data_IF_955307139785
#
_entry.id   IF_955307139785
#
_cell.length_a   1.000
_cell.length_b   1.000
_cell.length_c   1.000
_cell.angle_alpha   90.00
_cell.angle_beta   90.00
_cell.angle_gamma   90.00
#
_symmetry.space_group_name_H-M   'P 1'
#
loop_
_entity.id
_entity.type
_entity.pdbx_description
1 polymer ?
#
# COMPACT_ATOMS: atom_id res chain seq x y z
N UNK A 1 16.99 30.68 58.05
CA UNK A 1 16.36 32.48 58.73
C UNK A 1 15.83 33.55 58.03
N UNK A 2 14.93 33.94 58.45
CA UNK A 2 13.46 34.82 58.06
C UNK A 2 12.70 34.35 56.71
N UNK A 3 11.63 33.62 56.37
CA UNK A 3 9.98 33.97 57.18
C UNK A 3 10.05 35.68 56.96
N UNK A 4 8.78 35.51 55.89
CA UNK A 4 7.03 36.03 56.29
C UNK A 4 6.44 36.26 55.00
N UNK A 5 5.01 35.85 55.45
CA UNK A 5 4.20 35.83 55.93
C UNK A 5 3.39 37.06 55.22
N UNK A 6 2.19 36.24 54.97
CA UNK A 6 0.69 37.35 55.17
C UNK A 6 0.39 38.66 53.28
N UNK A 7 -0.80 38.47 53.04
CA UNK A 7 -2.18 39.15 53.56
C UNK A 7 -2.85 38.43 52.21
N UNK A 8 -4.17 37.55 52.42
CA UNK A 8 -5.25 37.61 51.67
C UNK A 8 -6.44 38.83 51.58
N UNK A 9 -7.18 39.66 50.89
CA UNK A 9 -8.22 40.11 50.98
C UNK A 9 -8.81 40.23 49.84
N UNK A 10 -9.49 39.53 50.23
CA UNK A 10 -11.66 39.55 49.59
C UNK A 10 -12.17 41.03 49.19
N UNK A 11 -12.72 41.18 48.22
CA UNK A 11 -13.72 42.03 48.19
C UNK A 11 -14.96 41.92 47.04
N UNK A 12 -16.00 40.92 47.48
CA UNK A 12 -17.43 41.39 46.72
C UNK A 12 -17.78 42.14 46.58
N UNK A 13 -18.50 42.62 45.48
CA UNK A 13 -19.60 43.37 45.20
C UNK A 13 -20.62 43.41 44.82
N UNK A 14 -21.68 43.05 44.64
CA UNK A 14 -22.93 43.08 43.95
C UNK A 14 -23.66 44.54 43.70
N UNK A 15 -23.92 45.02 43.05
CA UNK A 15 -25.15 45.21 42.66
C UNK A 15 -25.71 45.27 40.93
N UNK A 16 -26.55 45.09 40.39
CA UNK A 16 -27.95 45.14 40.17
C UNK A 16 -28.36 46.42 39.35
N UNK A 17 -29.45 45.80 38.41
CA UNK A 17 -30.11 46.86 37.70
C UNK A 17 -30.01 47.79 36.66
N UNK A 18 -30.72 47.63 35.22
CA UNK A 18 -30.47 48.86 34.32
C UNK A 18 -31.12 48.04 32.79
N UNK A 19 -32.81 48.17 32.65
CA UNK A 19 -33.48 47.31 31.88
C UNK A 19 -33.79 48.98 30.82
N UNK A 20 -32.90 49.00 29.48
CA UNK A 20 -33.44 49.45 28.68
C UNK A 20 -33.92 48.66 27.16
N UNK A 21 -34.66 48.29 26.59
CA UNK A 21 -35.23 47.94 25.29
C UNK A 21 -34.96 49.15 24.63
N UNK A 22 -33.92 48.54 23.21
CA UNK A 22 -34.17 49.21 21.92
C UNK A 22 -34.24 47.95 20.99
N UNK A 23 -35.44 47.78 20.19
CA UNK A 23 -35.09 46.59 19.63
C UNK A 23 -34.46 47.12 18.24
N UNK A 24 -33.39 46.73 17.53
CA UNK A 24 -32.80 46.74 16.65
C UNK A 24 -32.47 45.09 15.95
N UNK A 25 -33.05 45.02 14.90
CA UNK A 25 -32.70 43.40 14.13
C UNK A 25 -31.69 43.58 13.83
N UNK A 26 -31.04 42.59 14.75
CA UNK A 26 -29.69 42.23 14.50
C UNK A 26 -30.02 40.70 13.93
N UNK A 27 -29.44 40.04 12.14
CA UNK A 27 -29.76 39.38 12.22
C UNK A 27 -28.34 38.57 13.37
N UNK A 28 -29.03 37.48 13.47
CA UNK A 28 -28.69 36.52 13.87
C UNK A 28 -27.80 35.51 12.77
N UNK A 29 -26.16 35.78 12.84
CA UNK A 29 -25.02 35.38 11.93
C UNK A 29 -25.48 33.54 11.59
N UNK A 30 -26.02 32.70 11.27
CA UNK A 30 -26.49 31.76 11.22
C UNK A 30 -25.14 30.91 10.46
N UNK A 31 -24.11 31.79 10.52
CA UNK A 31 -22.58 31.37 10.26
C UNK A 31 -21.93 30.09 11.16
N UNK A 32 -22.18 30.57 12.49
CA UNK A 32 -21.91 29.75 13.97
C UNK A 32 -22.40 28.25 13.94
N UNK A 33 -23.57 27.51 13.18
CA UNK A 33 -23.98 27.06 13.52
C UNK A 33 -23.07 25.72 13.05
N UNK A 34 -22.23 24.68 13.40
CA UNK A 34 -21.89 23.73 13.03
C UNK A 34 -20.32 23.24 12.37
N UNK A 35 -19.56 24.25 12.54
CA UNK A 35 -18.19 23.73 12.62
C UNK A 35 -17.67 22.70 13.55
N UNK A 36 -17.10 21.69 12.47
CA UNK A 36 -16.65 20.55 12.90
C UNK A 36 -15.44 20.50 12.28
N UNK A 37 -14.36 20.43 13.33
CA UNK A 37 -13.00 19.99 13.08
C UNK A 37 -12.42 18.22 12.96
N UNK A 38 -11.86 17.51 12.43
CA UNK A 38 -11.57 16.19 11.93
C UNK A 38 -9.88 16.32 12.10
N UNK A 39 -9.33 14.97 12.67
CA UNK A 39 -7.68 15.48 13.01
C UNK A 39 -7.43 14.22 12.09
N UNK A 40 -6.51 14.43 11.16
CA UNK A 40 -6.15 13.58 10.50
C UNK A 40 -4.28 13.20 10.31
N UNK A 41 -4.29 11.72 10.47
CA UNK A 41 -2.60 11.30 10.48
C UNK A 41 -2.20 10.68 9.40
N UNK A 42 -1.74 10.68 8.61
CA UNK A 42 -0.97 10.20 7.31
C UNK A 42 0.57 10.56 7.50
N UNK A 43 1.25 8.91 7.06
CA UNK A 43 2.42 9.09 6.73
C UNK A 43 2.84 10.12 5.13
N UNK A 44 1.96 10.00 4.53
CA UNK A 44 2.36 10.36 2.96
C UNK A 44 1.76 12.03 3.11
N UNK A 45 1.44 12.94 4.71
CA UNK A 45 0.85 14.10 4.37
C UNK A 45 2.02 15.19 4.30
N UNK A 46 3.56 14.87 4.31
CA UNK A 46 4.64 15.14 4.08
C UNK A 46 4.81 16.44 5.44
N UNK A 47 5.78 17.40 5.35
CA UNK A 47 5.69 18.71 6.38
C UNK A 47 4.75 19.90 5.35
N UNK A 48 4.77 20.67 6.41
CA UNK A 48 3.96 21.83 5.92
C UNK A 48 4.24 22.94 4.57
N UNK A 49 5.74 22.31 4.55
CA UNK A 49 6.88 23.29 3.52
C UNK A 49 6.73 22.68 2.42
N UNK A 50 6.67 21.24 2.19
CA UNK A 50 6.66 20.44 0.73
C UNK A 50 5.34 20.47 0.43
N UNK A 51 4.14 21.61 0.83
CA UNK A 51 3.17 21.63 -0.09
C UNK A 51 2.67 20.24 -1.07
N UNK A 52 2.78 18.93 -1.07
CA UNK A 52 2.49 18.02 -1.14
C UNK A 52 0.80 17.78 -2.10
N UNK A 53 1.04 17.03 -2.98
CA UNK A 53 -0.38 16.55 -3.51
C UNK A 53 -1.04 16.58 -2.19
N UNK A 54 -1.05 16.12 -0.96
CA UNK A 54 -2.15 15.77 0.07
C UNK A 54 -2.22 16.85 0.86
N UNK A 55 -1.68 17.86 1.06
CA UNK A 55 -1.77 19.02 1.79
C UNK A 55 -2.80 19.62 0.77
N UNK A 56 -2.78 19.99 -0.52
CA UNK A 56 -3.59 20.57 -1.59
C UNK A 56 -4.92 19.83 -1.35
N UNK A 57 -5.06 18.58 -1.32
CA UNK A 57 -6.25 18.18 -1.68
C UNK A 57 -7.17 18.42 -0.43
N UNK A 58 -6.46 18.38 0.87
CA UNK A 58 -6.87 19.18 2.16
C UNK A 58 -7.36 20.44 2.25
N UNK A 59 -6.78 21.16 1.44
CA UNK A 59 -7.28 22.79 0.97
C UNK A 59 -8.51 22.81 -0.01
N UNK A 60 -8.30 21.78 -1.05
CA UNK A 60 -9.43 21.70 -1.90
C UNK A 60 -10.65 21.36 -0.95
N UNK A 61 -10.58 20.23 -0.29
CA UNK A 61 -11.82 19.89 0.60
C UNK A 61 -12.50 20.61 1.68
N UNK A 62 -11.73 21.58 2.28
CA UNK A 62 -11.95 22.77 3.00
C UNK A 62 -12.63 23.72 2.18
N UNK A 63 -12.29 23.78 1.46
CA UNK A 63 -12.93 24.85 0.30
C UNK A 63 -14.68 24.38 -0.03
N UNK A 64 -14.58 23.43 -0.37
CA UNK A 64 -15.75 22.65 -1.08
C UNK A 64 -16.75 22.41 0.08
N UNK A 65 -16.06 22.21 1.44
CA UNK A 65 -16.93 21.87 2.56
C UNK A 65 -16.48 22.64 4.06
N UNK A 66 -16.83 24.10 3.73
CA UNK A 66 -16.23 25.26 4.61
C UNK A 66 -16.80 25.41 6.24
N UNK A 67 -17.31 24.14 6.43
CA UNK A 67 -18.34 24.02 7.69
C UNK A 67 -16.93 22.48 7.97
N UNK A 68 -16.29 22.15 7.93
CA UNK A 68 -15.76 20.87 7.97
C UNK A 68 -13.68 21.55 8.13
N UNK A 69 -13.49 21.71 9.05
CA UNK A 69 -11.69 22.06 9.10
C UNK A 69 -10.74 20.54 9.59
N UNK A 70 -9.54 20.60 8.79
CA UNK A 70 -9.11 19.44 8.63
C UNK A 70 -7.88 19.58 9.52
N UNK A 71 -7.40 19.03 11.06
CA UNK A 71 -5.89 18.96 11.59
C UNK A 71 -5.05 18.33 11.45
N UNK A 72 -3.95 18.22 10.62
CA UNK A 72 -3.36 17.41 10.30
C UNK A 72 -2.58 17.10 11.80
N UNK A 73 -2.17 15.54 12.21
CA UNK A 73 -0.99 15.34 13.48
C UNK A 73 -0.05 14.61 12.91
N UNK A 74 0.49 15.93 13.06
CA UNK A 74 2.34 15.44 13.06
C UNK A 74 2.78 14.89 13.90
N UNK A 75 2.32 14.34 15.54
CA UNK A 75 3.06 13.70 16.49
C UNK A 75 3.01 12.57 16.26
N UNK A 76 2.76 11.54 15.47
CA UNK A 76 3.03 9.66 15.12
C UNK A 76 3.68 9.77 13.86
N UNK A 77 5.40 9.39 14.75
CA UNK A 77 6.22 9.37 13.93
C UNK A 77 5.99 8.00 12.80
N UNK A 78 6.76 8.12 11.40
CA UNK A 78 6.48 7.28 10.52
C UNK A 78 7.41 5.82 10.58
N UNK A 79 8.26 5.95 11.26
CA UNK A 79 9.16 4.63 11.22
C UNK A 79 8.40 3.77 12.38
N UNK A 80 7.78 4.44 13.84
CA UNK A 80 7.11 3.40 14.57
C UNK A 80 5.39 4.16 14.81
N UNK A 81 4.83 3.87 13.59
CA UNK A 81 3.59 4.57 13.18
C UNK A 81 2.83 3.93 14.25
N UNK A 82 2.52 2.12 14.45
CA UNK A 82 1.84 1.19 15.35
C UNK A 82 2.16 2.05 17.03
N UNK A 83 3.43 2.17 17.35
CA UNK A 83 3.52 2.82 18.30
C UNK A 83 3.13 3.69 18.88
N UNK A 84 3.28 5.11 17.89
CA UNK A 84 2.58 6.30 17.60
C UNK A 84 0.83 6.27 17.64
N UNK A 85 0.27 5.56 17.08
CA UNK A 85 -1.21 5.19 17.24
C UNK A 85 -1.49 4.02 18.51
N UNK A 86 -0.42 3.61 19.54
CA UNK A 86 -0.86 3.06 20.35
C UNK A 86 -0.94 4.17 21.98
N UNK A 87 0.06 4.63 21.81
CA UNK A 87 0.14 5.85 22.43
C UNK A 87 -0.60 6.90 22.74
N UNK A 88 -1.66 7.52 21.05
CA UNK A 88 -2.35 8.03 21.23
C UNK A 88 -3.82 7.72 21.43
N UNK A 89 -4.02 5.80 21.69
CA UNK A 89 -5.24 5.78 22.20
C UNK A 89 -5.05 5.33 23.83
N UNK A 90 -4.07 5.01 24.16
CA UNK A 90 -3.63 5.27 25.44
C UNK A 90 -4.15 6.62 26.10
N UNK A 91 -3.39 7.51 25.16
CA UNK A 91 -3.85 9.04 25.74
C UNK A 91 -5.11 9.60 26.00
N UNK A 92 -5.92 8.37 24.83
CA UNK A 92 -7.41 9.12 24.42
C UNK A 92 -7.50 10.28 23.30
N UNK A 93 -6.31 10.39 22.62
CA UNK A 93 -5.89 11.15 21.33
C UNK A 93 -6.20 10.79 20.00
N UNK A 94 -6.65 9.30 20.03
CA UNK A 94 -6.75 8.68 18.37
C UNK A 94 -6.81 9.83 17.29
N UNK A 95 -6.46 10.16 16.07
CA UNK A 95 -6.69 11.04 15.40
C UNK A 95 -8.35 10.45 14.65
N UNK A 96 -9.10 11.34 14.17
CA UNK A 96 -10.72 11.15 13.65
C UNK A 96 -10.48 10.06 12.28
N UNK A 97 -8.83 10.07 11.54
CA UNK A 97 -8.70 9.56 10.44
C UNK A 97 -7.44 9.11 10.02
N UNK A 98 -7.03 8.22 10.26
CA UNK A 98 -4.94 7.90 10.40
C UNK A 98 -5.29 6.44 8.63
N UNK A 99 -3.93 6.52 8.25
CA UNK A 99 -3.56 5.23 7.83
C UNK A 99 -3.24 4.34 8.36
N UNK A 100 -3.67 2.79 7.84
CA UNK A 100 -3.28 1.58 8.93
C UNK A 100 -2.03 1.08 8.07
N UNK A 101 -1.21 0.53 8.74
CA UNK A 101 -0.20 -0.32 8.49
C UNK A 101 -0.71 -1.47 8.10
N UNK A 102 -1.74 -2.00 9.14
CA UNK A 102 -2.42 -3.48 8.87
C UNK A 102 -3.90 -3.42 9.46
N UNK A 103 -4.73 -4.00 8.39
CA UNK A 103 -5.98 -3.67 9.50
C UNK A 103 -5.89 -4.63 10.86
N UNK A 104 -5.43 -5.91 10.47
CA UNK A 104 -5.45 -6.76 11.99
C UNK A 104 -5.20 -6.22 13.02
N UNK A 105 -3.84 -5.29 12.93
CA UNK A 105 -3.79 -4.87 14.31
C UNK A 105 -4.55 -3.65 14.89
N UNK A 106 -5.18 -2.78 13.74
CA UNK A 106 -5.81 -1.68 14.00
C UNK A 106 -7.26 -2.38 14.82
N UNK A 107 -8.09 -3.62 14.30
CA UNK A 107 -9.01 -4.41 14.85
C UNK A 107 -8.82 -4.92 16.10
N UNK A 108 -7.88 -5.59 16.22
CA UNK A 108 -6.99 -6.32 17.09
C UNK A 108 -7.42 -5.18 18.73
N UNK A 109 -6.68 -4.06 18.35
CA UNK A 109 -6.19 -2.89 19.06
C UNK A 109 -8.10 -2.14 19.69
N UNK A 110 -8.76 -2.33 18.81
CA UNK A 110 -10.23 -1.44 19.31
C UNK A 110 -9.63 0.05 18.48
N UNK A 111 -9.18 0.12 17.59
CA UNK A 111 -8.69 1.25 17.01
C UNK A 111 -9.91 2.00 16.16
N UNK A 112 -10.19 1.35 15.38
CA UNK A 112 -11.14 1.29 14.12
C UNK A 112 -12.98 1.25 14.62
N UNK A 113 -13.64 2.32 14.29
CA UNK A 113 -14.81 1.69 13.06
C UNK A 113 -15.24 1.19 12.78
N UNK A 114 -16.39 0.18 12.96
CA UNK A 114 -17.51 0.24 11.76
C UNK A 114 -18.16 0.69 11.20
N UNK A 115 -17.33 0.74 9.41
CA UNK A 115 -18.12 1.95 8.66
C UNK A 115 -19.35 1.55 8.10
N UNK A 116 -19.86 0.04 7.82
CA UNK A 116 -20.54 -0.47 6.86
C UNK A 116 -22.03 -0.07 6.63
N UNK A 117 -22.09 0.37 7.61
CA UNK A 117 -23.50 1.57 7.32
C UNK A 117 -23.68 3.26 6.88
N UNK A 118 -21.76 3.70 6.63
CA UNK A 118 -21.80 4.69 5.92
C UNK A 118 -21.46 4.06 4.70
N UNK A 119 -20.79 3.16 4.41
CA UNK A 119 -20.25 2.76 3.07
C UNK A 119 -21.31 1.92 1.95
N UNK A 120 -22.40 1.25 2.68
CA UNK A 120 -22.67 0.14 1.59
C UNK A 120 -24.15 1.22 1.28
N UNK A 121 -24.47 2.32 1.21
CA UNK A 121 -25.15 3.14 -0.09
C UNK A 121 -24.32 4.10 -0.67
N UNK A 122 -22.88 4.14 -0.51
CA UNK A 122 -22.42 5.06 -0.89
C UNK A 122 -22.10 4.51 -2.50
N UNK A 123 -22.18 5.56 -3.11
CA UNK A 123 -22.34 5.31 -5.10
C UNK A 123 -20.78 5.10 -5.38
N UNK A 124 -19.70 6.15 -4.89
CA UNK A 124 -18.26 6.17 -5.06
C UNK A 124 -18.04 4.75 -4.39
N UNK A 125 -17.88 4.26 -3.54
CA UNK A 125 -17.75 3.26 -2.55
C UNK A 125 -18.31 2.02 -3.24
N UNK A 126 -19.38 1.82 -3.77
CA UNK A 126 -19.27 0.65 -5.20
C UNK A 126 -18.84 0.80 -6.47
N UNK A 127 -18.51 1.72 -6.70
CA UNK A 127 -17.63 1.72 -8.11
C UNK A 127 -15.88 1.30 -7.59
N UNK A 128 -15.55 1.13 -6.29
CA UNK A 128 -14.57 0.41 -5.64
C UNK A 128 -14.65 -1.31 -6.57
N UNK A 129 -13.52 -1.51 -6.79
CA UNK A 129 -13.32 -3.10 -7.65
C UNK A 129 -13.93 -3.96 -6.10
N UNK A 130 -14.74 -4.88 -6.50
CA UNK A 130 -15.34 -5.94 -5.61
C UNK A 130 -14.07 -6.72 -4.42
N UNK A 131 -13.08 -7.15 -5.29
CA UNK A 131 -12.08 -7.84 -4.84
C UNK A 131 -11.01 -6.96 -3.48
N UNK A 132 -11.43 -5.74 -3.80
CA UNK A 132 -10.60 -4.52 -2.64
C UNK A 132 -11.76 -4.11 -1.85
N UNK A 133 -12.68 -4.31 -2.25
CA UNK A 133 -13.55 -4.04 -0.64
C UNK A 133 -14.04 -5.02 -0.26
N UNK A 134 -13.78 -6.20 -0.42
CA UNK A 134 -13.94 -7.81 0.36
C UNK A 134 -12.80 -7.88 1.27
N UNK A 135 -11.26 -7.77 0.39
CA UNK A 135 -10.32 -7.81 1.27
C UNK A 135 -10.25 -6.80 2.56
N UNK A 136 -10.47 -5.54 2.30
CA UNK A 136 -11.06 -4.90 3.35
C UNK A 136 -12.48 -5.00 4.49
N UNK A 137 -12.79 -6.14 4.21
CA UNK A 137 -13.90 -6.81 4.92
C UNK A 137 -13.49 -7.47 6.00
N UNK A 138 -14.38 -7.42 7.03
CA UNK A 138 -14.40 -8.37 7.89
C UNK A 138 -15.97 -9.53 8.33
N UNK A 139 -16.49 -10.10 7.36
CA UNK A 139 -17.73 -10.50 7.52
C UNK A 139 -18.35 -9.40 7.44
N UNK A 140 -19.65 -8.86 7.65
CA UNK A 140 -20.34 -7.91 7.61
C UNK A 140 -19.97 -6.53 8.20
N UNK A 141 -18.86 -6.77 8.80
CA UNK A 141 -17.88 -5.38 8.95
C UNK A 141 -17.07 -4.90 7.89
N UNK A 142 -16.78 -3.29 8.28
CA UNK A 142 -16.10 -2.73 7.26
C UNK A 142 -14.84 -1.88 8.44
N UNK A 143 -13.73 -2.62 8.17
CA UNK A 143 -13.29 -1.30 9.38
C UNK A 143 -12.04 -0.69 9.01
N UNK A 144 -11.87 -0.96 7.22
CA UNK A 144 -10.92 -0.12 6.55
C UNK A 144 -11.20 0.46 5.25
N UNK A 145 -10.82 1.57 5.46
CA UNK A 145 -11.14 2.29 3.75
C UNK A 145 -10.31 2.12 2.84
N UNK A 146 -10.61 1.64 1.61
CA UNK A 146 -9.16 1.41 0.96
C UNK A 146 -8.36 3.04 0.44
N UNK A 147 -7.47 3.33 0.41
CA UNK A 147 -6.95 4.88 0.56
C UNK A 147 -5.82 4.77 -0.55
N UNK A 148 -5.02 3.73 -1.51
CA UNK A 148 -4.27 4.05 -2.35
C UNK A 148 -4.31 2.65 -3.16
N UNK A 149 -4.11 2.69 -4.39
CA UNK A 149 -4.25 0.99 -5.23
C UNK A 149 -2.90 1.32 -6.08
N UNK A 150 -2.03 -0.05 -5.62
CA UNK A 150 -1.06 -0.32 -6.77
C UNK A 150 -0.93 -1.70 -7.28
N UNK A 151 -1.07 -1.66 -8.74
CA UNK A 151 -0.31 -2.54 -9.44
C UNK A 151 0.76 -3.18 -9.22
N UNK A 152 1.11 -4.38 -9.20
CA UNK A 152 2.49 -5.18 -8.66
C UNK A 152 2.55 -5.91 -9.72
N UNK A 153 4.19 -5.91 -10.12
CA UNK A 153 4.49 -6.67 -11.69
C UNK A 153 5.70 -6.51 -12.37
N UNK A 154 6.09 -6.50 -13.03
CA UNK A 154 7.14 -6.05 -13.51
C UNK A 154 7.16 -5.15 -14.88
N UNK A 155 7.86 -4.00 -15.31
CA UNK A 155 8.15 -3.41 -15.94
C UNK A 155 9.08 -3.64 -16.32
N UNK A 156 8.99 -3.64 -18.49
CA UNK A 156 9.64 -4.17 -19.32
C UNK A 156 10.69 -2.88 -19.88
N UNK A 157 11.48 -2.57 -20.07
CA UNK A 157 12.55 -1.59 -20.55
C UNK A 157 12.52 -2.46 -22.01
N UNK A 158 11.55 -1.46 -23.24
CA UNK A 158 11.44 -1.83 -24.66
C UNK A 158 12.58 -1.28 -25.15
N UNK A 159 13.48 -0.55 -25.30
CA UNK A 159 14.20 0.38 -25.85
C UNK A 159 15.22 -1.09 -25.85
N UNK A 160 16.07 -1.63 -24.64
CA UNK A 160 17.24 -2.45 -23.94
C UNK A 160 16.25 -3.74 -25.11
N UNK A 161 15.16 -4.30 -25.39
CA UNK A 161 14.71 -5.23 -25.83
C UNK A 161 14.66 -5.24 -26.96
N UNK A 162 14.76 -4.12 -28.00
CA UNK A 162 14.73 -3.86 -29.18
C UNK A 162 16.32 -3.53 -29.69
N UNK A 163 16.88 -3.12 -28.94
CA UNK A 163 18.61 -3.01 -29.06
C UNK A 163 19.08 -4.33 -29.25
N UNK A 164 18.70 -5.69 -28.57
CA UNK A 164 19.32 -6.49 -28.37
C UNK A 164 18.30 -7.75 -29.58
N UNK A 165 17.64 -7.17 -30.27
CA UNK A 165 16.96 -8.10 -31.24
C UNK A 165 16.20 -8.95 -30.87
N UNK A 166 15.06 -8.35 -29.74
CA UNK A 166 14.11 -9.37 -29.23
C UNK A 166 13.21 -8.89 -28.95
N UNK A 167 11.42 -9.56 -28.86
CA UNK A 167 10.49 -9.11 -28.66
C UNK A 167 10.38 -8.69 -27.22
N UNK A 168 9.60 -7.49 -27.06
CA UNK A 168 9.39 -7.27 -25.31
C UNK A 168 8.10 -7.68 -25.23
N UNK A 169 8.41 -8.64 -23.95
CA UNK A 169 7.38 -8.76 -23.56
C UNK A 169 5.93 -7.96 -23.24
N UNK A 170 4.44 -8.53 -23.09
CA UNK A 170 3.84 -7.29 -23.04
C UNK A 170 2.86 -8.26 -21.92
N UNK A 171 1.87 -7.20 -21.53
CA UNK A 171 0.37 -7.75 -20.30
C UNK A 171 0.00 -9.27 -20.83
N UNK A 172 0.08 -10.23 -19.98
CA UNK A 172 -0.36 -11.17 -20.34
C UNK A 172 0.30 -12.03 -20.90
N UNK A 173 2.06 -12.47 -20.96
CA UNK A 173 2.92 -13.18 -21.24
C UNK A 173 2.69 -14.36 -20.86
N UNK A 174 2.96 -15.36 -20.98
CA UNK A 174 2.96 -16.78 -20.99
C UNK A 174 4.33 -16.92 -20.07
N UNK A 175 4.19 -17.73 -18.80
CA UNK A 175 5.54 -18.01 -17.97
C UNK A 175 6.85 -18.37 -19.06
N UNK A 176 6.22 -19.34 -19.47
CA UNK A 176 7.69 -20.11 -20.84
C UNK A 176 8.33 -18.71 -21.47
N UNK A 177 7.19 -17.47 -21.90
CA UNK A 177 7.84 -16.38 -22.55
C UNK A 177 8.47 -15.40 -21.56
N UNK A 178 7.93 -15.08 -20.20
CA UNK A 178 8.97 -14.53 -19.28
C UNK A 178 9.92 -15.29 -19.11
N UNK A 179 10.18 -16.57 -18.91
CA UNK A 179 11.47 -17.36 -18.83
C UNK A 179 12.60 -16.76 -19.72
N UNK A 180 12.01 -17.06 -20.74
CA UNK A 180 12.98 -16.94 -22.49
C UNK A 180 13.19 -15.32 -22.32
N UNK A 181 12.38 -14.37 -21.90
CA UNK A 181 12.81 -13.27 -22.18
C UNK A 181 13.90 -12.64 -20.82
N UNK A 182 13.85 -12.85 -19.59
CA UNK A 182 14.66 -13.00 -18.84
C UNK A 182 16.23 -13.85 -19.19
N UNK A 183 15.97 -15.11 -19.56
CA UNK A 183 17.32 -15.14 -20.53
C UNK A 183 18.04 -14.55 -21.48
N UNK A 184 17.23 -14.32 -22.30
CA UNK A 184 17.80 -14.03 -23.57
C UNK A 184 18.31 -12.42 -23.55
N UNK A 185 17.44 -11.99 -22.67
CA UNK A 185 18.18 -10.55 -22.36
C UNK A 185 19.42 -10.34 -21.68
N UNK A 186 19.91 -11.51 -20.13
CA UNK A 186 21.06 -11.35 -19.68
C UNK A 186 22.41 -11.68 -20.40
N UNK A 187 22.80 -10.40 -20.45
CA UNK A 187 24.26 -10.46 -20.75
C UNK A 187 24.96 -9.59 -19.72
N UNK A 188 25.71 -10.32 -19.19
CA UNK A 188 26.30 -9.71 -17.68
C UNK A 188 27.37 -9.10 -18.31
N UNK A 189 28.23 -9.71 -19.73
CA UNK A 189 29.56 -8.79 -20.08
C UNK A 189 29.32 -7.56 -20.70
N UNK A 190 28.10 -6.86 -21.11
CA UNK A 190 27.66 -5.78 -21.27
C UNK A 190 26.51 -5.15 -20.57
N UNK A 191 26.56 -5.46 -19.22
CA UNK A 191 25.86 -4.76 -18.34
C UNK A 191 24.38 -4.81 -18.16
N UNK A 192 23.82 -6.20 -19.26
CA UNK A 192 22.44 -6.39 -19.43
C UNK A 192 22.14 -7.36 -18.55
N UNK A 193 21.07 -7.45 -17.81
CA UNK A 193 20.53 -8.37 -17.10
C UNK A 193 19.05 -8.76 -16.85
N UNK A 194 18.45 -9.80 -16.88
CA UNK A 194 16.92 -10.25 -17.08
C UNK A 194 15.96 -9.59 -16.44
N UNK A 195 16.39 -9.97 -15.44
CA UNK A 195 15.36 -9.16 -14.20
C UNK A 195 16.02 -8.64 -12.57
N UNK A 196 15.52 -8.67 -11.85
CA UNK A 196 15.29 -8.51 -10.17
C UNK A 196 14.55 -9.51 -9.55
N UNK A 197 14.83 -9.25 -8.09
CA UNK A 197 13.83 -9.58 -7.05
C UNK A 197 13.53 -11.29 -7.59
N UNK A 198 14.43 -12.16 -7.58
CA UNK A 198 13.71 -13.80 -8.10
C UNK A 198 12.89 -14.25 -6.91
N UNK A 199 13.09 -13.53 -5.31
CA UNK A 199 11.78 -13.86 -4.62
C UNK A 199 10.40 -13.40 -5.05
N UNK A 200 10.45 -12.90 -5.61
CA UNK A 200 9.16 -12.17 -5.70
C UNK A 200 8.21 -13.57 -6.34
N UNK A 201 8.58 -14.34 -7.26
CA UNK A 201 8.14 -15.35 -8.04
C UNK A 201 7.33 -16.33 -7.25
N UNK A 202 8.01 -16.12 -5.74
CA UNK A 202 7.10 -17.12 -5.07
C UNK A 202 5.88 -16.61 -4.48
N UNK A 203 6.05 -15.56 -4.45
CA UNK A 203 4.75 -14.61 -4.07
C UNK A 203 3.50 -14.70 -4.92
N UNK A 204 3.77 -14.27 -6.15
CA UNK A 204 3.00 -14.65 -7.81
C UNK A 204 2.97 -15.50 -8.26
N UNK A 205 3.64 -16.71 -8.44
CA UNK A 205 3.32 -18.02 -9.02
C UNK A 205 2.20 -18.76 -9.13
N UNK A 206 2.17 -18.86 -7.46
CA UNK A 206 1.55 -19.87 -7.36
C UNK A 206 -0.60 -19.28 -8.08
N UNK A 207 -0.56 -17.97 -7.85
CA UNK A 207 -1.93 -17.79 -7.95
C UNK A 207 -1.70 -17.58 -9.84
N UNK A 208 -0.83 -17.46 -10.73
CA UNK A 208 -0.43 -17.39 -11.87
C UNK A 208 -0.99 -18.65 -12.70
N UNK A 209 -0.46 -19.80 -12.08
CA UNK A 209 -0.70 -21.20 -12.48
C UNK A 209 -1.96 -22.15 -11.65
N UNK A 210 -2.62 -21.32 -10.89
CA UNK A 210 -4.25 -21.84 -10.00
C UNK A 210 -4.71 -20.73 -9.90
N UNK A 211 -6.11 -20.76 -10.22
CA UNK A 211 -7.19 -19.85 -9.66
C UNK A 211 -7.60 -20.19 -8.43
N UNK A 212 -7.33 -21.30 -7.99
CA UNK A 212 -7.88 -21.75 -6.62
C UNK A 212 -6.61 -20.59 -5.29
N UNK A 213 -5.20 -20.63 -5.90
CA UNK A 213 -4.28 -19.62 -4.99
C UNK A 213 -4.26 -18.40 -5.14
N UNK A 214 -4.38 -17.73 -4.27
CA UNK A 214 -3.93 -16.22 -4.30
C UNK A 214 -2.16 -16.00 -4.14
N UNK A 215 -1.83 -14.87 -3.81
CA UNK A 215 -0.51 -14.63 -3.15
C UNK A 215 -0.01 -15.36 -2.46
N UNK A 216 1.49 -15.67 -2.58
CA UNK A 216 1.71 -16.61 -1.61
C UNK A 216 0.86 -18.03 -1.20
N UNK A 217 0.30 -18.30 -2.21
CA UNK A 217 -0.62 -20.00 -1.74
C UNK A 217 -1.83 -19.29 -0.76
N UNK A 218 -2.21 -18.14 -0.16
CA UNK A 218 -3.29 -17.88 0.53
C UNK A 218 -4.25 -17.55 0.09
N UNK A 219 -5.04 -18.51 0.52
CA UNK A 219 -6.53 -18.88 0.86
C UNK A 219 -7.28 -18.61 1.52
N UNK A 220 -8.76 -18.27 2.11
CA UNK A 220 -9.90 -17.95 3.34
C UNK A 220 -9.48 -19.13 3.95
N UNK A 221 -9.05 -20.17 3.75
CA UNK A 221 -8.53 -21.38 4.55
C UNK A 221 -7.10 -21.28 5.10
N UNK A 222 -6.48 -20.70 4.38
CA UNK A 222 -4.80 -20.39 4.95
C UNK A 222 -4.11 -20.59 3.69
N UNK A 223 -2.60 -20.96 4.59
CA UNK A 223 -2.17 -21.47 3.35
C UNK A 223 -1.24 -22.64 2.90
N UNK A 224 -0.71 -22.74 1.87
CA UNK A 224 -0.68 -24.63 1.23
C UNK A 224 0.94 -23.43 0.49
N UNK A 225 1.83 -23.88 1.39
CA UNK A 225 2.97 -23.72 0.79
C UNK A 225 3.83 -25.13 0.53
N UNK A 226 3.12 -26.20 0.64
CA UNK A 226 3.69 -27.67 0.47
C UNK A 226 3.03 -28.39 -0.79
N UNK A 227 2.68 -27.22 -1.37
CA UNK A 227 1.49 -27.10 -2.49
C UNK A 227 2.69 -27.40 -3.61
N UNK A 228 2.65 -28.05 -5.05
CA UNK A 228 3.26 -28.44 -6.18
C UNK A 228 3.27 -27.36 -6.72
N UNK A 229 2.36 -26.18 -6.75
CA UNK A 229 2.76 -24.80 -6.98
C UNK A 229 3.42 -23.95 -6.73
N UNK A 230 3.46 -23.67 -5.72
CA UNK A 230 4.67 -22.92 -4.75
C UNK A 230 6.19 -23.34 -4.77
N UNK A 231 5.89 -24.91 -4.91
CA UNK A 231 7.38 -25.58 -4.95
C UNK A 231 8.01 -25.32 -6.55
N UNK A 232 6.96 -25.07 -7.60
CA UNK A 232 7.25 -24.73 -8.75
C UNK A 232 7.77 -23.64 -9.06
N UNK A 233 7.34 -22.75 -8.56
CA UNK A 233 7.41 -21.00 -7.75
C UNK A 233 8.98 -20.89 -7.86
N UNK A 234 9.07 -21.66 -6.37
CA UNK A 234 10.72 -21.48 -6.01
C UNK A 234 11.48 -22.40 -6.72
N UNK A 235 11.59 -23.34 -7.41
CA UNK A 235 12.17 -24.16 -8.40
C UNK A 235 12.55 -22.95 -9.91
N UNK A 236 11.51 -22.30 -10.08
CA UNK A 236 11.92 -21.28 -10.79
C UNK A 236 12.49 -20.18 -10.38
N UNK A 237 12.19 -19.86 -9.14
CA UNK A 237 13.16 -18.96 -8.75
C UNK A 237 14.44 -19.05 -8.52
N UNK A 238 14.51 -20.14 -8.28
CA UNK A 238 16.05 -21.11 -7.83
C UNK A 238 16.77 -20.86 -9.26
N UNK A 239 16.20 -21.58 -10.57
CA UNK A 239 16.80 -21.76 -11.49
C UNK A 239 17.42 -19.89 -11.98
N UNK A 240 16.30 -19.47 -11.90
CA UNK A 240 16.60 -18.07 -12.07
C UNK A 240 17.75 -17.30 -11.32
N UNK A 241 17.90 -18.06 -10.94
CA UNK A 241 18.97 -17.22 -9.29
C UNK A 241 20.61 -17.95 -9.68
N UNK A 242 20.54 -19.49 -9.42
CA UNK A 242 21.55 -19.84 -9.94
C UNK A 242 22.35 -19.79 -11.25
N UNK A 243 21.87 -19.63 -12.15
CA UNK A 243 22.21 -19.28 -13.35
C UNK A 243 22.54 -18.00 -13.40
N UNK A 244 22.63 -16.92 -12.84
CA UNK A 244 22.72 -15.39 -12.95
C UNK A 244 22.03 -14.36 -13.92
N UNK A 245 20.72 -14.77 -13.63
CA UNK A 245 19.42 -14.61 -14.60
C UNK A 245 18.92 -12.79 -13.69
N UNK A 246 19.40 -12.65 -12.35
CA UNK A 246 18.88 -11.61 -11.47
C UNK A 246 19.69 -10.92 -11.15
N UNK A 247 19.79 -9.85 -11.03
CA UNK A 247 20.66 -8.63 -10.73
C UNK A 247 21.37 -9.25 -9.19
N UNK A 248 20.49 -9.75 -8.50
CA UNK A 248 21.13 -9.84 -6.90
C UNK A 248 21.84 -11.24 -6.90
N UNK A 249 22.33 -12.23 -7.73
CA UNK A 249 22.44 -13.65 -8.26
C UNK A 249 23.89 -12.84 -8.22
N UNK A 250 24.19 -12.00 -8.77
CA UNK A 250 25.65 -11.57 -9.34
C UNK A 250 26.51 -11.55 -8.42
N UNK A 251 27.70 -11.99 -8.90
CA UNK A 251 29.02 -11.69 -7.90
C UNK A 251 29.21 -10.01 -8.33
N UNK A 252 30.13 -9.49 -7.57
CA UNK A 252 30.83 -8.32 -7.34
C UNK A 252 31.89 -7.69 -8.41
N UNK A 253 32.40 -8.94 -8.61
CA UNK A 253 33.24 -8.67 -9.98
C UNK A 253 32.37 -8.66 -11.36
N UNK A 254 30.80 -9.13 -11.07
CA UNK A 254 29.96 -8.93 -12.49
C UNK A 254 29.28 -8.00 -11.88
N UNK A 255 28.68 -7.65 -11.22
CA UNK A 255 28.01 -6.38 -10.58
C UNK A 255 29.00 -4.84 -11.11
N UNK A 256 30.53 -5.33 -11.30
CA UNK A 256 31.22 -4.24 -11.92
C UNK A 256 30.99 -3.87 -13.36
N UNK A 257 30.05 -4.65 -14.00
CA UNK A 257 29.93 -4.18 -15.34
C UNK A 257 29.07 -3.69 -15.42
N UNK A 258 28.08 -3.60 -14.61
CA UNK A 258 26.56 -2.52 -14.57
C UNK A 258 27.11 -0.96 -14.26
N UNK A 259 25.96 -0.32 -14.47
CA UNK A 259 26.08 1.53 -14.08
C UNK A 259 25.25 1.62 -13.26
N UNK A 260 25.44 0.93 -12.18
CA UNK A 260 24.75 1.27 -10.87
C UNK A 260 25.08 0.58 -10.09
N UNK A 261 25.00 0.43 -7.90
CA UNK A 261 25.02 -0.07 -7.14
C UNK A 261 24.44 -1.36 -6.84
N UNK A 262 22.80 -1.09 -7.40
CA UNK A 262 21.49 -2.00 -7.16
C UNK A 262 20.64 -1.74 -7.70
N UNK A 263 19.44 -3.07 -7.75
CA UNK A 263 18.73 -3.08 -8.95
C UNK A 263 18.17 -1.75 -9.75
N UNK A 264 17.74 -0.81 -8.78
CA UNK A 264 16.86 0.36 -9.04
C UNK A 264 17.55 1.48 -10.01
N UNK A 265 19.45 1.55 -9.16
CA UNK A 265 20.32 2.39 -10.28
C UNK A 265 20.59 1.61 -11.74
N UNK A 266 20.32 0.48 -12.10
CA UNK A 266 20.61 -0.18 -12.78
C UNK A 266 19.57 -0.20 -14.00
N UNK A 267 18.03 -0.72 -13.08
CA UNK A 267 17.22 -0.29 -14.12
C UNK A 267 17.10 1.32 -14.75
N UNK A 268 17.47 2.57 -13.60
CA UNK A 268 17.40 3.79 -13.93
C UNK A 268 18.74 4.04 -15.14
N UNK A 269 19.97 3.20 -15.31
CA UNK A 269 20.60 3.22 -16.13
C UNK A 269 20.35 2.43 -17.73
N UNK A 270 18.93 2.10 -17.71
CA UNK A 270 19.09 1.07 -18.89
C UNK A 270 19.58 -0.21 -18.86
N UNK A 271 19.90 -1.04 -17.88
CA UNK A 271 20.96 -2.52 -17.92
C UNK A 271 19.89 -3.36 -17.65
N UNK A 272 18.63 -3.25 -17.22
CA UNK A 272 17.65 -3.98 -16.40
C UNK A 272 16.53 -4.60 -17.89
N UNK A 273 16.18 -5.53 -18.29
CA UNK A 273 15.41 -6.23 -19.00
C UNK A 273 14.20 -5.83 -18.43
N UNK A 274 13.55 -6.55 -17.07
CA UNK A 274 12.43 -6.57 -16.75
C UNK A 274 12.88 -6.21 -14.73
N UNK A 275 12.30 -5.06 -14.67
CA UNK A 275 12.16 -4.60 -13.00
C UNK A 275 10.86 -5.18 -12.68
N UNK A 276 10.78 -5.93 -11.20
CA UNK A 276 10.05 -6.50 -10.29
C UNK A 276 9.70 -5.08 -9.65
N UNK A 277 8.89 -4.12 -9.44
CA UNK A 277 7.92 -3.11 -8.63
C UNK A 277 6.69 -2.82 -8.65
N UNK A 278 6.08 -1.50 -8.36
CA UNK A 278 4.77 -1.47 -8.43
C UNK A 278 4.77 0.00 -9.18
N UNK A 279 3.15 0.37 -9.32
CA UNK A 279 3.06 1.24 -9.84
C UNK A 279 3.41 2.76 -9.13
N UNK A 280 3.45 2.60 -7.80
CA UNK A 280 4.33 4.04 -7.18
C UNK A 280 5.35 4.42 -7.66
N UNK A 281 6.48 3.35 -8.81
CA UNK A 281 7.12 3.91 -9.39
C UNK A 281 7.32 4.70 -10.19
N UNK A 282 6.20 5.01 -11.11
CA UNK A 282 6.05 5.50 -12.01
C UNK A 282 5.84 6.95 -11.78
N UNK A 283 5.80 7.77 -10.92
CA UNK A 283 6.57 9.13 -10.85
C UNK A 283 7.83 9.11 -10.86
N UNK A 284 8.75 8.62 -10.39
CA UNK A 284 9.96 8.68 -10.45
C UNK A 284 10.43 8.12 -11.90
N UNK A 285 9.74 6.85 -12.72
CA UNK A 285 10.21 6.38 -13.71
C UNK A 285 9.89 7.90 -14.82
N UNK A 286 8.70 8.41 -14.81
CA UNK A 286 8.41 9.42 -16.00
C UNK A 286 9.55 10.79 -15.88
N UNK A 287 9.70 10.66 -14.68
CA UNK A 287 11.05 11.97 -14.13
C UNK A 287 12.72 11.54 -14.56
N UNK A 288 12.72 10.09 -14.47
CA UNK A 288 14.43 9.79 -14.52
C UNK A 288 15.17 8.63 -15.71
N UNK A 289 13.91 8.04 -16.67
CA UNK A 289 14.01 7.09 -17.14
C UNK A 289 14.22 7.93 -18.76
N UNK A 290 15.09 7.45 -19.68
CA UNK A 290 15.87 8.08 -20.81
C UNK A 290 15.17 6.66 -22.08
N UNK A 291 14.40 6.26 -21.72
CA UNK A 291 13.87 5.06 -22.38
C UNK A 291 12.20 4.69 -22.27
N UNK A 292 12.04 3.83 -23.05
CA UNK A 292 10.36 3.47 -23.56
C UNK A 292 10.20 2.81 -22.44
N UNK A 293 9.20 2.36 -21.77
CA UNK A 293 8.82 1.36 -20.66
C UNK A 293 7.57 0.78 -20.55
N UNK A 294 6.62 -0.24 -20.39
CA UNK A 294 5.52 -0.37 -20.14
C UNK A 294 5.69 -1.50 -18.95
N UNK A 295 4.31 -1.39 -18.21
CA UNK A 295 3.87 -2.25 -17.15
C UNK A 295 3.57 -3.79 -18.15
N UNK A 296 3.82 -4.60 -17.61
CA UNK A 296 3.47 -6.14 -17.89
C UNK A 296 3.22 -6.38 -17.30
N UNK A 297 3.23 -6.49 -15.75
CA UNK A 297 2.05 -7.12 -14.85
C UNK A 297 2.77 -8.40 -14.03
N UNK A 298 2.20 -9.20 -13.94
CA UNK A 298 3.07 -11.25 -13.53
C UNK A 298 2.69 -11.90 -15.25
N UNK A 299 3.54 -12.54 -15.07
CA UNK A 299 3.25 -13.84 -15.92
C UNK A 299 1.26 -14.22 -15.88
N UNK A 300 0.91 -14.43 -16.99
CA UNK A 300 -0.27 -15.14 -17.15
C UNK A 300 -1.24 -14.34 -16.93
N UNK A 301 -1.23 -13.24 -16.59
CA UNK A 301 -2.15 -11.92 -17.19
C UNK A 301 -3.25 -11.70 -15.91
N UNK A 302 -3.23 -12.20 -14.71
CA UNK A 302 -4.05 -11.93 -13.65
C UNK A 302 -3.09 -10.48 -12.97
N UNK A 303 -3.72 -9.40 -12.45
CA UNK A 303 -3.45 -8.57 -12.04
C UNK A 303 -3.33 -8.76 -10.70
N UNK A 304 -1.83 -8.00 -10.01
CA UNK A 304 -1.76 -7.74 -8.35
C UNK A 304 -2.25 -6.58 -8.01
N UNK A 305 -3.00 -6.34 -7.23
CA UNK A 305 -3.48 -5.73 -6.21
C UNK A 305 -2.48 -5.24 -4.97
N UNK A 306 -1.81 -3.84 -4.33
CA UNK A 306 -1.82 -3.92 -3.17
C UNK A 306 -2.42 -2.27 -3.02
N UNK A 307 -3.00 -2.72 -1.94
CA UNK A 307 -3.80 -1.58 -1.40
C UNK A 307 -3.48 -0.71 0.26
N UNK A 308 -3.45 0.79 -0.12
CA UNK A 308 -3.04 1.28 1.18
C UNK A 308 -4.54 1.40 1.89
N UNK A 309 -4.55 1.45 3.26
CA UNK A 309 -5.61 1.71 4.20
C UNK A 309 -5.95 3.12 4.60
N UNK A 310 -7.10 3.57 5.05
CA UNK A 310 -7.17 4.36 6.10
C UNK A 310 -8.69 4.01 6.88
N UNK A 311 -8.31 3.90 8.36
CA UNK A 311 -9.21 3.94 9.80
C UNK A 311 -10.29 4.84 10.09
N UNK A 312 -11.27 5.39 10.36
CA UNK A 312 -11.83 6.02 10.93
C UNK A 312 -11.57 5.59 12.06
N UNK A 313 -11.25 6.20 13.27
CA UNK A 313 -11.28 6.02 14.63
C UNK A 313 -12.93 5.77 15.30
N UNK A 314 -12.52 4.51 16.14
CA UNK A 314 -13.53 4.32 17.20
C UNK A 314 -14.03 5.83 17.60
N UNK A 315 -13.37 6.13 18.60
CA UNK A 315 -13.69 7.27 19.31
C UNK A 315 -13.82 8.83 18.63
N UNK A 316 -14.27 8.91 17.26
CA UNK A 316 -14.78 10.06 16.82
C UNK A 316 -16.16 10.02 16.82
N UNK A 317 -16.24 11.79 17.37
CA UNK A 317 -17.60 11.92 17.73
C UNK A 317 -18.20 12.58 15.91
N UNK A 318 -17.03 12.35 15.03
CA UNK A 318 -18.03 13.08 13.61
C UNK A 318 -17.21 12.28 12.64
N UNK A 319 -17.99 10.70 12.74
CA UNK A 319 -17.92 9.75 11.73
C UNK A 319 -18.26 9.70 10.16
N UNK A 320 -19.38 10.89 10.10
CA UNK A 320 -20.15 11.15 8.70
C UNK A 320 -18.98 12.22 8.19
N UNK A 321 -18.44 12.86 8.81
CA UNK A 321 -17.30 14.10 8.29
C UNK A 321 -16.17 13.17 7.75
N UNK A 322 -15.34 12.10 9.10
CA UNK A 322 -14.34 11.80 8.29
C UNK A 322 -14.66 10.81 7.44
N UNK A 323 -15.44 9.82 7.20
CA UNK A 323 -16.02 9.21 6.32
C UNK A 323 -16.14 10.39 4.70
N UNK A 324 -16.29 11.06 4.80
CA UNK A 324 -16.94 12.35 3.64
C UNK A 324 -15.40 12.51 3.55
N UNK A 325 -14.48 13.17 4.22
CA UNK A 325 -13.07 13.32 4.26
C UNK A 325 -12.10 12.06 3.39
N UNK A 326 -12.27 11.13 3.93
CA UNK A 326 -11.63 9.85 3.24
C UNK A 326 -12.12 9.56 2.18
N UNK A 327 -13.31 9.21 1.87
CA UNK A 327 -13.99 9.42 0.65
C UNK A 327 -13.32 10.77 -0.60
N UNK A 328 -13.27 11.47 -0.10
CA UNK A 328 -12.08 12.72 -0.71
C UNK A 328 -11.09 12.86 -1.41
N UNK A 329 -10.20 11.97 0.20
CA UNK A 329 -8.84 11.64 -0.40
C UNK A 329 -8.49 10.45 -1.19
N UNK A 330 -9.68 9.42 -1.66
CA UNK A 330 -9.41 8.50 -1.62
C UNK A 330 -9.84 7.86 -2.95
N UNK A 331 -11.41 7.86 -2.86
CA UNK A 331 -11.77 6.53 -3.63
C UNK A 331 -13.13 7.87 -4.34
N UNK A 332 -13.63 8.21 -4.01
CA UNK A 332 -14.28 9.22 -4.32
C UNK A 332 -14.56 9.95 -5.33
N UNK A 333 -15.30 9.65 -6.68
CA UNK A 333 -14.91 10.69 -8.31
C UNK A 333 -14.02 11.99 -8.12
N UNK A 334 -15.27 12.67 -6.92
CA UNK A 334 -14.56 14.75 -7.03
C UNK A 334 -13.23 14.51 -6.87
N UNK A 335 -13.09 13.65 -5.68
CA UNK A 335 -12.17 13.93 -4.63
C UNK A 335 -10.39 13.98 -5.94
N UNK A 336 -10.71 12.40 -6.77
CA UNK A 336 -9.74 12.15 -7.79
C UNK A 336 -9.85 12.73 -8.85
N UNK A 337 -10.61 13.29 -9.57
CA UNK A 337 -10.42 14.31 -10.69
C UNK A 337 -10.00 15.49 -10.33
N UNK A 338 -10.25 15.81 -8.86
CA UNK A 338 -9.48 17.16 -8.64
C UNK A 338 -8.07 16.74 -8.69
N UNK A 339 -7.68 15.50 -7.48
CA UNK A 339 -6.18 15.10 -7.78
C UNK A 339 -5.76 15.23 -9.06
N UNK A 340 -6.22 14.62 -9.93
CA UNK A 340 -5.61 14.35 -11.73
C UNK A 340 -5.61 16.03 -12.22
N UNK A 341 -6.31 16.83 -11.76
CA UNK A 341 -6.41 18.44 -12.00
C UNK A 341 -5.25 18.94 -11.96
N UNK A 342 -4.85 18.78 -10.57
CA UNK A 342 -3.53 19.57 -9.51
C UNK A 342 -2.03 18.82 -10.02
N UNK A 343 -2.33 17.01 -10.54
CA UNK A 343 -1.10 16.71 -10.67
C UNK A 343 -0.74 17.50 -12.26
N UNK A 344 -2.00 17.25 -12.68
CA UNK A 344 -2.01 17.65 -14.12
C UNK A 344 -1.10 19.18 -14.80
N UNK A 345 -1.65 19.54 -13.82
CA UNK A 345 -1.44 21.22 -13.71
C UNK A 345 0.68 21.40 -13.17
N UNK A 346 0.51 20.77 -12.46
CA UNK A 346 2.17 20.68 -11.83
C UNK A 346 3.22 19.58 -12.85
N UNK A 347 2.40 19.09 -13.81
CA UNK A 347 3.19 17.98 -14.82
C UNK A 347 4.44 17.27 -14.73
N UNK A 348 3.20 16.57 -13.57
CA UNK A 348 3.64 15.13 -12.95
C UNK A 348 3.39 13.93 -13.03
N UNK A 349 3.32 13.12 -12.89
CA UNK A 349 2.48 11.52 -12.81
C UNK A 349 1.79 11.33 -11.73
N UNK A 350 1.06 10.61 -11.55
CA UNK A 350 0.00 9.98 -10.48
C UNK A 350 0.73 9.18 -9.92
N UNK A 351 0.88 9.39 -8.48
CA UNK A 351 1.37 7.84 -7.70
C UNK A 351 0.16 6.82 -7.19
N UNK A 352 0.43 5.50 -8.15
CA UNK A 352 -0.45 4.41 -8.13
C UNK A 352 -1.61 4.64 -8.98
N UNK A 353 -2.49 3.51 -9.16
CA UNK A 353 -4.20 3.91 -10.50
C UNK A 353 -5.21 4.06 -9.59
N UNK A 354 -6.26 4.56 -10.34
CA UNK A 354 -7.67 4.70 -9.36
C UNK A 354 -8.40 3.74 -8.78
N UNK A 355 -8.69 3.79 -7.24
CA UNK A 355 -9.24 3.29 -6.75
C UNK A 355 -11.08 3.10 -6.95
N UNK A 356 -11.14 2.78 -8.51
CA UNK A 356 -12.85 3.18 -8.82
C UNK A 356 -12.83 2.25 -10.36
N UNK A 357 -14.13 1.82 -10.97
CA UNK A 357 -13.98 1.42 -11.91
C UNK A 357 -15.05 2.67 -12.49
N UNK A 358 -15.35 4.02 -12.22
CA UNK A 358 -15.63 4.90 -12.78
C UNK A 358 -14.90 5.75 -13.80
N UNK A 359 -16.04 5.45 -15.03
CA UNK A 359 -14.93 5.65 -16.54
C UNK A 359 -14.72 7.32 -16.37
N UNK A 360 -15.58 8.20 -16.05
CA UNK A 360 -14.87 9.87 -16.38
C UNK A 360 -13.53 9.38 -15.24
N UNK A 361 -13.47 8.96 -14.56
CA UNK A 361 -11.58 8.92 -13.93
C UNK A 361 -11.14 8.19 -14.42
N UNK A 362 -11.45 6.78 -14.94
CA UNK A 362 -10.18 6.03 -15.61
C UNK A 362 -10.24 7.01 -16.92
N UNK A 363 -10.78 7.29 -17.68
CA UNK A 363 -10.48 8.14 -18.87
C UNK A 363 -9.51 9.29 -18.73
N UNK A 364 -9.76 10.40 -17.45
CA UNK A 364 -8.75 11.43 -17.29
C UNK A 364 -7.84 10.93 -16.36
N UNK A 365 -7.35 9.84 -16.28
CA UNK A 365 -6.10 8.84 -15.74
C UNK A 365 -5.14 9.04 -16.62
N UNK A 366 -6.03 8.42 -17.95
CA UNK A 366 -5.25 7.70 -18.99
C UNK A 366 -5.24 8.61 -19.74
N UNK A 367 -5.47 10.00 -19.63
CA UNK A 367 -5.00 11.43 -20.66
C UNK A 367 -4.11 12.07 -19.91
N UNK A 368 -3.66 11.58 -18.94
CA UNK A 368 -2.37 12.07 -18.48
C UNK A 368 -1.29 10.97 -17.63
N UNK A 369 -1.75 9.73 -17.62
CA UNK A 369 -0.94 8.66 -17.82
C UNK A 369 -0.88 7.33 -18.09
N UNK A 370 -0.98 7.44 -19.70
CA UNK A 370 -0.96 6.00 -20.70
C UNK A 370 0.45 5.29 -20.81
N UNK A 371 -0.20 4.08 -19.86
CA UNK A 371 0.80 2.62 -19.93
C UNK A 371 -0.36 1.81 -20.61
N UNK A 372 0.18 1.24 -21.92
CA UNK A 372 -0.58 0.32 -22.41
C UNK A 372 -1.11 -1.12 -21.41
N UNK A 373 -0.18 -1.53 -20.74
CA UNK A 373 -0.29 -2.71 -20.11
C UNK A 373 -1.17 -2.25 -18.47
N UNK A 374 -1.35 -0.73 -17.70
CA UNK A 374 -2.12 -0.93 -16.87
C UNK A 374 -3.36 -0.70 -17.49
N UNK A 375 -4.07 -0.05 -18.47
CA UNK A 375 -5.39 -0.06 -19.09
C UNK A 375 -5.92 -1.76 -19.04
N UNK A 376 -4.68 -2.92 -19.56
CA UNK A 376 -5.19 -4.48 -19.89
C UNK A 376 -5.11 -4.49 -17.88
N UNK A 377 -4.44 -4.38 -17.04
CA UNK A 377 -4.74 -4.60 -16.29
C UNK A 377 -5.99 -4.69 -15.68
N UNK A 378 -6.59 -3.33 -15.89
CA UNK A 378 -7.87 -2.84 -15.41
C UNK A 378 -8.94 -3.68 -16.05
N UNK A 379 -8.75 -4.22 -17.01
CA UNK A 379 -9.73 -5.19 -17.62
C UNK A 379 -9.72 -6.31 -17.13
N UNK A 380 -9.15 -6.87 -15.86
CA UNK A 380 -9.05 -8.09 -15.72
C UNK A 380 -8.76 -7.81 -13.90
N UNK A 381 -9.21 -7.14 -13.61
CA UNK A 381 -9.77 -6.80 -11.82
C UNK A 381 -10.58 -7.71 -11.35
N UNK A 382 -11.87 -8.28 -12.19
CA UNK A 382 -12.66 -9.13 -11.36
C UNK A 382 -12.03 -10.70 -10.76
N UNK A 383 -10.71 -10.72 -11.72
CA UNK A 383 -9.94 -11.72 -11.26
C UNK A 383 -8.58 -11.71 -10.69
N UNK A 384 -8.76 -10.33 -9.49
CA UNK A 384 -7.04 -9.72 -9.31
C UNK A 384 -6.67 -10.25 -8.13
N UNK A 385 -5.47 -10.28 -7.73
CA UNK A 385 -5.05 -10.81 -6.42
C UNK A 385 -4.76 -9.98 -5.74
N UNK A 386 -5.11 -10.32 -4.79
CA UNK A 386 -4.76 -9.30 -3.68
C UNK A 386 -3.32 -9.54 -2.29
N UNK A 387 -2.54 -8.50 -2.68
CA UNK A 387 -1.27 -8.59 -1.59
C UNK A 387 -1.79 -8.63 -0.57
N UNK A 388 -1.11 -9.59 0.46
CA UNK A 388 -1.87 -10.29 1.87
C UNK A 388 -1.29 -9.05 2.87
N UNK A 389 -0.31 -8.45 2.43
CA UNK A 389 0.53 -7.49 3.73
C UNK A 389 -0.57 -6.67 4.92
N UNK A 390 -1.23 -6.43 4.31
CA UNK A 390 -2.04 -5.60 4.78
C UNK A 390 -3.62 -5.57 5.17
N UNK A 391 -4.02 -6.56 4.49
CA UNK A 391 -5.39 -7.24 4.71
C UNK A 391 -5.42 -8.33 5.91
N UNK A 392 -4.73 -9.59 5.45
CA UNK A 392 -4.79 -10.59 5.99
C UNK A 392 -3.88 -11.32 6.69
N UNK A 393 -4.28 -11.57 8.13
CA UNK A 393 -4.45 -11.84 9.10
C UNK A 393 -3.17 -12.67 9.44
N UNK A 394 -2.12 -12.48 9.82
CA UNK A 394 -0.93 -13.23 10.59
C UNK A 394 0.20 -13.82 9.15
N UNK A 395 -0.36 -12.84 8.05
CA UNK A 395 0.90 -12.54 6.84
C UNK A 395 2.08 -12.12 7.58
N UNK A 396 2.21 -11.06 7.77
CA UNK A 396 4.07 -10.34 8.23
C UNK A 396 4.37 -11.12 9.45
N UNK A 397 3.35 -11.47 10.24
CA UNK A 397 3.81 -12.19 11.74
C UNK A 397 4.62 -13.72 10.81
N UNK A 398 4.07 -14.31 9.98
CA UNK A 398 4.71 -15.90 9.34
C UNK A 398 5.75 -15.64 8.41
N UNK A 399 5.60 -14.51 7.85
CA UNK A 399 6.46 -14.24 6.62
C UNK A 399 8.04 -13.92 7.13
N UNK A 400 7.61 -12.95 7.98
CA UNK A 400 9.47 -12.68 7.87
C UNK A 400 9.91 -12.26 9.86
N UNK A 401 8.21 -12.28 10.74
CA UNK A 401 9.13 -12.36 11.96
C UNK A 401 8.86 -13.34 12.61
N UNK A 402 8.35 -14.85 12.72
CA UNK A 402 7.88 -16.08 13.46
C UNK A 402 9.41 -16.42 13.27
N UNK A 403 10.33 -16.98 14.27
CA UNK A 403 11.50 -17.68 14.28
C UNK A 403 10.84 -19.49 13.74
N UNK A 404 11.51 -19.71 13.10
CA UNK A 404 10.78 -20.97 12.68
C UNK A 404 12.20 -22.33 13.57
N UNK A 405 12.74 -21.67 14.49
CA UNK A 405 13.44 -22.67 15.08
C UNK A 405 14.39 -23.44 14.21
N UNK A 406 14.75 -22.89 12.76
CA UNK A 406 15.95 -23.64 12.04
C UNK A 406 17.20 -22.40 12.21
N UNK A 407 18.45 -23.18 12.44
CA UNK A 407 20.02 -22.55 11.93
C UNK A 407 20.09 -22.97 11.00
N UNK A 408 20.15 -20.99 9.93
CA UNK A 408 20.97 -21.50 8.86
C UNK A 408 22.51 -20.87 8.88
N UNK A 409 23.28 -20.75 7.56
CA UNK A 409 25.05 -20.15 8.24
C UNK A 409 25.00 -18.91 9.18
N UNK A 410 24.22 -17.62 8.72
CA UNK A 410 24.15 -16.60 8.50
C UNK A 410 22.77 -16.20 10.05
N UNK A 411 22.25 -17.08 10.03
CA UNK A 411 20.85 -17.05 10.61
C UNK A 411 20.83 -18.07 11.94
N UNK A 412 20.91 -17.76 13.02
CA UNK A 412 20.87 -18.95 14.17
C UNK A 412 19.59 -19.19 14.67
N UNK A 413 18.63 -18.58 14.48
CA UNK A 413 16.92 -18.96 14.39
C UNK A 413 16.28 -18.08 13.18
N UNK A 414 16.13 -18.63 11.81
CA UNK A 414 15.97 -17.71 11.04
C UNK A 414 14.16 -18.37 10.51
N UNK A 415 13.82 -16.97 10.13
CA UNK A 415 12.67 -16.92 9.64
C UNK A 415 12.05 -17.37 8.25
N UNK A 416 10.60 -17.66 8.07
CA UNK A 416 10.24 -18.27 6.78
C UNK A 416 11.10 -17.03 5.47
N UNK A 417 11.10 -16.39 5.39
CA UNK A 417 11.66 -15.40 4.42
C UNK A 417 13.12 -15.52 4.26
N UNK A 418 13.95 -16.34 5.44
CA UNK A 418 15.65 -16.30 5.42
C UNK A 418 15.48 -17.67 4.90
N UNK A 419 14.89 -18.30 4.98
CA UNK A 419 14.80 -20.02 4.48
C UNK A 419 14.71 -20.07 3.19
N UNK A 420 13.23 -19.42 2.53
CA UNK A 420 13.01 -19.16 0.61
C UNK A 420 14.25 -18.52 0.54
N UNK A 421 14.96 -17.45 1.17
CA UNK A 421 16.20 -17.01 -0.03
C UNK A 421 17.31 -17.63 0.17
N UNK A 422 17.71 -18.78 1.30
CA UNK A 422 18.35 -19.53 1.51
C UNK A 422 18.42 -20.87 0.62
N UNK A 423 17.18 -21.03 0.21
CA UNK A 423 16.44 -22.34 -0.65
C UNK A 423 17.14 -21.63 -2.07
N UNK A 424 16.51 -20.44 -2.43
CA UNK A 424 16.39 -20.04 -3.68
C UNK A 424 18.11 -19.99 -4.08
N UNK A 425 18.92 -19.50 -3.01
CA UNK A 425 20.57 -19.43 -3.40
C UNK A 425 21.23 -21.15 -3.57
N UNK A 426 20.21 -21.83 -3.45
CA UNK A 426 21.17 -23.31 -3.21
C UNK A 426 21.64 -23.77 -2.38
N UNK A 427 21.07 -23.12 -1.01
CA UNK A 427 22.33 -23.59 0.26
C UNK A 427 21.73 -24.07 1.06
N UNK A 428 19.83 -24.29 0.64
CA UNK A 428 19.09 -25.65 1.79
C UNK A 428 18.43 -25.88 0.72
N UNK A 429 17.94 -27.39 1.14
CA UNK A 429 16.99 -27.85 0.53
C UNK A 429 15.22 -27.97 1.41
N UNK A 430 14.40 -27.57 0.67
CA UNK A 430 13.42 -26.56 1.31
C UNK A 430 12.45 -27.97 1.39
N UNK A 431 12.66 -28.53 0.85
CA UNK A 431 11.79 -29.87 1.50
C UNK A 431 11.89 -30.62 2.47
N UNK A 432 13.24 -29.97 3.40
CA UNK A 432 13.11 -30.55 4.60
C UNK A 432 12.76 -29.72 5.70
N UNK A 433 12.11 -28.49 5.18
CA UNK A 433 11.28 -27.79 5.89
C UNK A 433 10.12 -26.94 6.03
N UNK A 434 10.10 -27.25 4.29
CA UNK A 434 8.25 -26.75 3.88
C UNK A 434 7.26 -27.50 4.73
N UNK A 435 7.08 -28.59 4.63
CA UNK A 435 5.83 -28.59 5.45
C UNK A 435 5.65 -27.77 7.41
N UNK A 436 6.95 -27.83 8.15
CA UNK A 436 6.82 -27.16 9.48
C UNK A 436 6.78 -25.47 9.39
N UNK A 437 6.65 -25.34 7.84
CA UNK A 437 7.15 -23.82 7.71
C UNK A 437 5.35 -23.44 7.00
N UNK A 438 5.15 -24.60 6.09
CA UNK A 438 3.11 -24.30 6.22
C UNK A 438 2.37 -24.80 7.65
N UNK A 439 2.62 -25.14 8.55
CA UNK A 439 2.47 -25.71 10.02
C UNK A 439 2.66 -23.84 10.80
N UNK A 440 3.89 -23.36 10.74
CA UNK A 440 3.86 -22.34 11.29
C UNK A 440 2.92 -21.09 10.36
N UNK A 441 2.70 -21.05 9.21
CA UNK A 441 2.12 -20.17 8.54
C UNK A 441 0.56 -20.05 9.18
N UNK A 442 -0.19 -21.36 8.96
CA UNK A 442 -1.20 -21.48 9.21
C UNK A 442 -1.70 -21.49 10.28
N UNK A 443 -0.47 -21.41 11.98
CA UNK A 443 -0.57 -21.00 13.12
C UNK A 443 -0.87 -19.95 13.83
N UNK A 444 0.00 -19.13 12.07
CA UNK A 444 0.15 -17.10 12.71
C UNK A 444 -1.31 -16.68 12.08
N UNK A 445 -1.68 -17.37 11.02
CA UNK A 445 -3.24 -17.12 10.46
C UNK A 445 -4.22 -16.95 11.31
N UNK A 446 -4.10 -18.62 11.86
CA UNK A 446 -5.34 -18.81 12.80
C UNK A 446 -4.66 -17.61 14.38
N UNK A 447 -4.17 -17.88 14.96
CA UNK A 447 -3.64 -16.93 15.93
C UNK A 447 -4.15 -15.16 15.88
N UNK A 448 -3.70 -15.31 14.45
CA UNK A 448 -4.43 -13.64 14.33
C UNK A 448 -5.45 -13.64 13.48
N UNK A 449 -6.16 -14.62 13.13
CA UNK A 449 -7.72 -14.32 12.95
C UNK A 449 -8.40 -14.36 14.84
N UNK A 450 -8.21 -15.19 15.29
CA UNK A 450 -8.51 -15.51 17.00
C UNK A 450 -8.70 -14.13 17.43
N UNK A 451 -7.66 -13.06 17.16
CA UNK A 451 -7.02 -12.15 17.83
C UNK A 451 -8.38 -10.66 17.66
N UNK A 452 -8.58 -11.07 16.18
CA UNK A 452 -9.57 -10.41 15.95
C UNK A 452 -11.19 -11.00 15.53
N UNK A 453 -11.24 -11.98 17.09
CA UNK A 453 -13.03 -12.51 16.68
C UNK A 453 -12.75 -13.29 15.71
N UNK A 454 -12.42 -13.82 14.73
CA UNK A 454 -13.03 -14.46 13.56
C UNK A 454 -12.39 -16.35 13.46
#
# INVERSE_FOLDING_TARGET
MKRLKFLASLLTIVMLLGCNASKEGGKANEDNANKVTISYASWGVGTEKEQNIQRKMIKEFEKKYPNIKVKIVESIPNDKWNDGLAAAASAKAMPDVFNLSDIPTAVANDWVLDVADLAKDDEDYAKVPEVVRDAAAYGDAIYALPAGQQFLGYFVNKDLFNEANLDAPEHGVSINQFVDSVKNMTNISKGQIGTNNPLAILDWYPAAVSDSLGWYTYTEEGYHLDSKEFISGLNLAKSITTNNHAYESLTDEQKGNFNGSHPGEVWASGGLGLVWDGTWAIPAYAENLDFDYDFIGIPGGRTVVANDYIGISKTTKHAKEAFLFTKWMTFGKEGYLKQIDLVAKEGKALNGVPLTTDKEVLDAYFEIQDLPGIRKAYENLDNAIIEPVKPVPGYVQSRWEAPTGVKIKDHPNANMHQLLEASVKGEIKIEDYISEMNKLANQKYKEANEAIGK
#
